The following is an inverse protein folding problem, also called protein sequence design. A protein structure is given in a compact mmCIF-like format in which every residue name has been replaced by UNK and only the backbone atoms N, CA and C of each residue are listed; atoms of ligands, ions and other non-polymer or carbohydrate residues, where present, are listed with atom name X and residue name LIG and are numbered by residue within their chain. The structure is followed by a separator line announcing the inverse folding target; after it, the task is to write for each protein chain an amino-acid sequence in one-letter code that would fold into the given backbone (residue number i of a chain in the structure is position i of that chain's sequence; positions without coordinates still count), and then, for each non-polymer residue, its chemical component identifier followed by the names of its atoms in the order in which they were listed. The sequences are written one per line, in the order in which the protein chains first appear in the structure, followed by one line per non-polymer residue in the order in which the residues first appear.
data_IF_208382077184
#
_entry.id   IF_208382077184
#
_cell.length_a   1.000
_cell.length_b   1.000
_cell.length_c   1.000
_cell.angle_alpha   90.00
_cell.angle_beta   90.00
_cell.angle_gamma   90.00
#
_symmetry.space_group_name_H-M   'P 1'
#
loop_
_entity.id
_entity.type
_entity.pdbx_description
1 polymer ?
#
# COMPACT_ATOMS: atom_id res chain seq x y z
N UNK A 1 -19.59 -20.05 -3.41
CA UNK A 1 -18.76 -19.44 -3.34
C UNK A 1 -19.15 -17.99 -1.73
N UNK A 2 -18.39 -17.90 -0.81
CA UNK A 2 -18.68 -17.31 0.19
C UNK A 2 -18.33 -15.80 -0.10
N UNK A 3 -19.27 -14.88 -0.07
CA UNK A 3 -18.70 -13.19 -0.03
C UNK A 3 -17.78 -13.11 0.80
N UNK A 4 -16.14 -12.30 0.66
CA UNK A 4 -15.47 -12.49 1.57
C UNK A 4 -15.39 -11.03 2.05
N UNK A 5 -15.52 -11.21 3.69
CA UNK A 5 -15.73 -9.49 4.36
C UNK A 5 -14.53 -8.89 3.32
N UNK A 6 -14.84 -7.58 3.85
CA UNK A 6 -14.32 -6.21 3.31
C UNK A 6 -12.80 -6.20 3.90
N UNK A 7 -12.66 -6.73 5.02
CA UNK A 7 -11.50 -7.51 6.26
C UNK A 7 -10.43 -8.03 5.20
N UNK A 8 -11.17 -9.50 4.95
CA UNK A 8 -10.55 -10.51 4.48
C UNK A 8 -9.47 -10.21 3.47
N UNK A 9 -10.72 -9.28 2.46
CA UNK A 9 -10.03 -9.05 1.19
C UNK A 9 -8.60 -8.32 1.32
N UNK A 10 -8.46 -6.99 2.19
CA UNK A 10 -8.09 -6.27 2.39
C UNK A 10 -6.69 -7.25 2.97
N UNK A 11 -6.73 -7.94 4.12
CA UNK A 11 -5.41 -8.94 4.86
C UNK A 11 -4.90 -9.70 3.79
N UNK A 12 -5.67 -10.10 2.40
CA UNK A 12 -5.12 -10.77 1.81
C UNK A 12 -3.98 -9.86 0.61
N UNK A 13 -4.22 -8.41 0.95
CA UNK A 13 -3.39 -7.92 0.23
C UNK A 13 -2.47 -7.00 1.07
N UNK A 14 -2.34 -7.00 2.67
CA UNK A 14 -1.49 -6.07 3.52
C UNK A 14 -0.76 -7.62 3.90
N UNK A 15 -0.54 -8.44 3.73
CA UNK A 15 -0.17 -9.42 4.24
C UNK A 15 1.47 -9.99 3.50
N UNK A 16 0.89 -10.14 2.01
CA UNK A 16 2.08 -10.07 0.74
C UNK A 16 2.98 -8.80 1.02
N UNK A 17 2.56 -7.85 1.11
CA UNK A 17 2.80 -6.66 1.04
C UNK A 17 3.81 -5.92 2.35
N UNK A 18 3.33 -6.92 3.47
CA UNK A 18 4.19 -7.08 4.72
C UNK A 18 5.39 -7.05 4.15
N UNK A 19 5.43 -8.60 3.97
CA UNK A 19 6.61 -9.75 3.29
C UNK A 19 7.17 -8.65 2.43
N UNK A 20 6.92 -7.63 1.23
CA UNK A 20 7.63 -7.11 0.87
C UNK A 20 8.64 -5.50 1.39
N UNK A 21 7.30 -4.94 2.56
CA UNK A 21 7.94 -3.88 3.48
C UNK A 21 9.53 -4.67 4.40
N UNK A 22 9.46 -5.97 4.63
CA UNK A 22 10.39 -6.56 5.85
C UNK A 22 11.70 -6.54 4.60
N UNK A 23 11.67 -5.62 3.51
CA UNK A 23 13.09 -6.08 2.69
C UNK A 23 13.73 -7.58 2.29
N UNK A 24 12.87 -7.94 1.51
CA UNK A 24 13.47 -9.34 1.29
C UNK A 24 14.34 -9.35 0.49
N UNK A 25 15.11 -8.09 -0.65
CA UNK A 25 15.53 -7.96 -1.48
C UNK A 25 16.88 -7.28 -0.97
N UNK A 26 17.06 -7.10 0.26
CA UNK A 26 18.01 -6.75 1.23
C UNK A 26 19.61 -7.43 0.76
N UNK A 27 19.87 -9.05 0.38
CA UNK A 27 20.41 -9.61 -0.24
C UNK A 27 21.87 -9.26 -1.74
N UNK A 28 20.45 -8.40 -2.13
CA UNK A 28 21.16 -7.98 -3.30
C UNK A 28 21.89 -6.77 -3.39
N UNK A 29 21.58 -6.20 -2.54
CA UNK A 29 22.60 -4.44 -1.84
C UNK A 29 24.36 -4.90 -1.40
N UNK A 30 24.19 -7.03 -1.67
CA UNK A 30 25.59 -6.96 -1.35
C UNK A 30 26.26 -7.51 -2.62
N UNK A 31 25.24 -7.81 -3.43
CA UNK A 31 25.21 -8.37 -4.82
C UNK A 31 25.87 -7.42 -6.18
N UNK A 32 24.59 -6.28 -5.68
CA UNK A 32 24.73 -5.52 -6.75
C UNK A 32 25.18 -4.13 -6.37
N UNK A 33 26.12 -3.15 -6.73
CA UNK A 33 26.23 -2.29 -6.74
C UNK A 33 25.21 -0.79 -7.45
N UNK A 34 24.44 -0.85 -6.92
CA UNK A 34 23.70 -0.23 -8.12
C UNK A 34 22.66 0.44 -7.17
N UNK A 35 22.07 1.71 -7.49
CA UNK A 35 20.91 2.02 -6.75
C UNK A 35 19.34 1.55 -6.95
N UNK A 36 19.32 0.58 -7.41
CA UNK A 36 18.16 -0.78 -7.80
C UNK A 36 17.58 -0.98 -6.11
N UNK A 37 18.71 -1.89 -5.25
CA UNK A 37 18.08 -2.14 -3.87
C UNK A 37 17.81 -1.09 -2.94
N UNK A 38 17.81 -0.34 -3.06
CA UNK A 38 17.64 0.74 -2.16
C UNK A 38 16.26 1.40 -2.72
N UNK A 39 16.19 1.68 -4.14
CA UNK A 39 14.97 2.30 -4.77
C UNK A 39 13.67 1.07 -4.92
N UNK A 40 13.98 0.00 -4.48
CA UNK A 40 13.29 -1.09 -4.04
C UNK A 40 12.35 -1.43 -2.90
N UNK A 41 13.22 -1.19 -1.45
CA UNK A 41 13.23 -1.25 -0.57
C UNK A 41 12.18 0.18 -0.17
N UNK A 42 11.93 1.39 -0.60
CA UNK A 42 11.62 3.09 -0.61
C UNK A 42 10.21 2.17 -1.27
N UNK A 43 10.28 2.07 -2.09
CA UNK A 43 9.31 1.86 -3.18
C UNK A 43 7.95 0.57 -1.84
N UNK A 44 8.67 -0.48 -1.80
CA UNK A 44 7.70 -1.47 -1.26
C UNK A 44 7.31 -0.79 0.17
N UNK A 45 8.29 -0.32 1.19
CA UNK A 45 7.99 0.92 2.29
C UNK A 45 6.50 1.26 1.77
N UNK A 46 6.62 2.44 1.07
CA UNK A 46 5.96 3.43 0.76
C UNK A 46 4.88 3.12 0.35
N UNK A 47 4.73 1.79 -0.35
CA UNK A 47 3.26 1.20 -0.53
C UNK A 47 3.04 0.28 -0.34
N UNK A 48 3.26 -0.41 1.36
CA UNK A 48 3.01 -0.91 1.95
C UNK A 48 1.92 0.37 3.14
N UNK A 49 2.30 1.45 3.36
CA UNK A 49 2.62 2.45 4.40
C UNK A 49 0.94 3.24 3.80
N UNK A 50 1.02 3.20 2.40
CA UNK A 50 -0.09 3.86 1.66
C UNK A 50 -0.81 3.00 1.71
N UNK A 51 -0.97 1.34 1.30
CA UNK A 51 -1.95 0.17 1.14
C UNK A 51 -2.65 -0.17 2.85
N UNK A 52 -1.68 0.37 3.97
CA UNK A 52 -2.50 0.06 5.24
C UNK A 52 -3.10 1.62 5.55
N UNK A 53 -2.65 2.63 4.78
CA UNK A 53 -3.77 4.12 5.12
C UNK A 53 -4.81 3.66 4.48
N UNK A 54 -5.12 2.87 3.25
CA UNK A 54 -6.27 3.15 2.75
C UNK A 54 -7.18 1.93 3.40
N UNK A 55 -6.45 0.78 3.73
CA UNK A 55 -7.47 0.33 4.55
C UNK A 55 -8.17 0.72 5.70
N UNK A 56 -7.24 1.41 6.48
CA UNK A 56 -7.90 2.34 7.55
C UNK A 56 -9.13 3.27 7.20
N UNK A 57 -8.65 3.90 5.98
CA UNK A 57 -10.36 4.49 5.41
C UNK A 57 -11.29 3.91 5.19
N UNK A 58 -11.08 2.65 4.38
CA UNK A 58 -12.25 1.75 3.98
C UNK A 58 -12.58 1.56 5.02
N UNK A 59 -11.95 0.89 6.46
CA UNK A 59 -12.43 0.31 7.27
C UNK A 59 -13.31 1.65 8.29
N UNK A 60 -12.85 2.64 8.24
CA UNK A 60 -13.62 3.78 8.96
C UNK A 60 -14.45 4.23 8.19
N UNK A 61 -15.24 4.35 7.03
CA UNK A 61 -15.68 4.70 6.18
C UNK A 61 -16.85 3.53 6.07
N UNK A 62 -16.48 2.44 6.13
CA UNK A 62 -17.47 1.04 6.01
C UNK A 62 -18.34 1.44 7.26
N UNK A 63 -17.49 1.71 9.27
CA UNK A 63 -18.51 1.41 9.86
C UNK A 63 -19.26 3.11 10.18
N UNK A 64 -18.78 4.18 9.53
CA UNK A 64 -19.69 5.23 10.02
C UNK A 64 -20.67 5.10 8.38
N UNK A 65 -21.09 4.29 7.38
CA UNK A 65 -22.25 4.58 6.61
C UNK A 65 -22.55 3.24 6.29
N UNK A 66 -23.47 3.18 6.70
CA UNK A 66 -24.28 2.01 6.75
C UNK A 66 -25.15 2.16 5.49
N UNK A 67 -25.15 1.70 4.41
CA UNK A 67 -26.33 1.62 2.90
C UNK A 67 -25.70 1.16 1.67
N UNK A 68 -26.24 1.27 0.84
CA UNK A 68 -26.07 0.64 -0.46
C UNK A 68 -24.63 1.77 -1.28
N UNK A 69 -23.86 0.93 -1.67
CA UNK A 69 -22.72 2.05 -2.09
C UNK A 69 -22.40 1.28 -3.65
N UNK A 70 -22.28 2.48 -4.75
CA UNK A 70 -21.24 2.06 -5.69
C UNK A 70 -19.59 1.98 -5.24
N UNK A 71 -19.04 0.61 -5.23
CA UNK A 71 -18.09 0.58 -4.96
C UNK A 71 -16.79 1.92 -5.41
N UNK A 72 -17.04 2.12 -7.20
CA UNK A 72 -16.41 2.87 -7.40
C UNK A 72 -16.21 4.12 -6.86
N UNK A 73 -17.48 4.65 -6.49
CA UNK A 73 -17.57 6.16 -6.19
C UNK A 73 -17.19 6.32 -4.46
N UNK A 74 -17.15 5.19 -3.93
CA UNK A 74 -16.42 4.80 -2.80
C UNK A 74 -14.82 4.89 -2.44
N UNK A 75 -14.27 4.34 -3.28
CA UNK A 75 -12.68 3.89 -3.61
C UNK A 75 -12.05 4.93 -4.37
N UNK A 76 -12.35 5.70 -5.32
CA UNK A 76 -11.90 6.23 -6.16
C UNK A 76 -11.20 7.23 -5.44
N UNK A 77 -11.66 8.20 -4.64
CA UNK A 77 -11.41 9.51 -4.01
C UNK A 77 -10.80 9.43 -2.37
N UNK A 78 -10.14 8.08 -2.17
CA UNK A 78 -9.32 7.59 -1.24
C UNK A 78 -8.64 6.97 -1.61
N UNK A 79 -8.39 6.54 -2.78
CA UNK A 79 -7.35 6.44 -4.01
C UNK A 79 -6.57 7.33 -4.50
N UNK A 80 -6.93 8.46 -4.76
CA UNK A 80 -6.31 9.47 -5.23
C UNK A 80 -5.76 10.12 -4.29
N UNK A 81 -6.56 10.69 -2.92
CA UNK A 81 -5.59 11.22 -2.12
C UNK A 81 -4.25 10.15 -1.52
N UNK A 82 -4.73 8.79 -1.65
CA UNK A 82 -3.27 7.60 -0.80
C UNK A 82 -2.60 7.47 -1.86
N UNK A 83 -2.81 7.77 -3.26
CA UNK A 83 -1.99 7.51 -4.36
C UNK A 83 -1.05 8.88 -4.36
N UNK A 84 -1.56 10.13 -4.68
CA UNK A 84 -1.18 11.32 -4.36
C UNK A 84 0.11 11.69 -3.37
N UNK A 85 -0.06 10.85 -1.68
CA UNK A 85 0.91 10.46 -0.82
C UNK A 85 2.08 9.88 -1.22
N UNK A 86 1.71 8.85 -1.77
CA UNK A 86 2.40 7.55 -2.26
C UNK A 86 3.30 7.86 -3.23
N UNK A 87 2.77 8.81 -4.33
CA UNK A 87 3.60 9.35 -5.26
C UNK A 87 4.69 10.33 -4.68
N UNK A 88 3.91 11.40 -3.62
CA UNK A 88 5.13 11.93 -2.85
C UNK A 88 6.08 11.27 -1.77
N UNK A 89 5.76 10.03 -1.64
CA UNK A 89 6.74 9.47 -0.53
C UNK A 89 7.53 8.68 -1.62
N UNK A 90 7.15 8.09 -2.55
CA UNK A 90 8.44 7.52 -3.73
C UNK A 90 9.17 8.75 -4.10
N UNK A 91 8.82 9.58 -4.75
CA UNK A 91 9.57 10.23 -5.16
C UNK A 91 10.76 11.19 -4.48
N UNK A 92 10.28 11.17 -2.77
CA UNK A 92 11.23 12.12 -2.50
C UNK A 92 12.39 10.85 -1.34
N UNK A 93 11.88 9.57 -0.90
CA UNK A 93 12.57 8.15 -0.67
C UNK A 93 13.65 7.99 -2.24
N UNK A 94 13.32 8.09 -3.29
CA UNK A 94 14.26 7.43 -3.98
C UNK A 94 15.42 8.56 -4.69
N UNK A 95 15.26 10.11 -4.32
CA UNK A 95 15.94 10.94 -4.12
C UNK A 95 16.93 11.16 -3.06
N UNK A 96 16.90 10.40 -1.87
CA UNK A 96 17.87 10.12 -0.79
C UNK A 96 18.30 8.89 -1.24
N UNK A 97 18.46 8.16 -2.20
CA UNK A 97 19.18 6.68 -1.98
C UNK A 97 19.86 6.88 -3.39
#
# INVERSE_FOLDING_TARGET
MRDWGIEQKWMSILLPLLLLYNDPFFPLSFLVNSWFPGTLDTFFQALFLCALLLFWLCVYHGIRVQGERKFLTFYLPKLVIVGLLWLSAVTLGIWQT
#
